data_IF_222004039055
#
_entry.id   IF_222004039055
#
_cell.length_a   1.000
_cell.length_b   1.000
_cell.length_c   1.000
_cell.angle_alpha   90.00
_cell.angle_beta   90.00
_cell.angle_gamma   90.00
#
_symmetry.space_group_name_H-M   'P 1'
#
loop_
_entity.id
_entity.type
_entity.pdbx_description
1 polymer ?
#
# COMPACT_ATOMS: atom_id res chain seq x y z
N UNK A 1 -4.33 -19.38 3.03
CA UNK A 1 -4.59 -19.77 1.54
C UNK A 1 -6.08 -18.83 1.55
N UNK A 2 -6.37 -17.87 2.45
CA UNK A 2 -8.12 -17.49 2.28
C UNK A 2 -7.96 -16.49 1.27
N UNK A 3 -8.73 -16.30 0.47
CA UNK A 3 -8.93 -15.44 -0.88
C UNK A 3 -9.58 -13.98 -0.48
N UNK A 4 -10.07 -14.02 0.60
CA UNK A 4 -10.38 -12.46 1.05
C UNK A 4 -9.18 -11.74 1.79
N UNK A 5 -8.61 -12.56 2.92
CA UNK A 5 -7.58 -11.92 3.64
C UNK A 5 -6.58 -11.59 2.74
N UNK A 6 -6.38 -11.93 1.20
CA UNK A 6 -5.16 -12.14 0.57
C UNK A 6 -5.62 -10.71 -0.44
N UNK A 7 -7.15 -10.85 -0.50
CA UNK A 7 -7.25 -9.16 -1.43
C UNK A 7 -7.38 -7.58 -1.07
N UNK A 8 -7.58 -8.16 0.59
CA UNK A 8 -7.55 -6.88 1.51
C UNK A 8 -6.23 -6.43 1.99
N UNK A 9 -5.17 -7.47 2.16
CA UNK A 9 -4.29 -7.24 2.25
C UNK A 9 -3.11 -6.84 0.97
N UNK A 10 -3.79 -7.00 -0.20
CA UNK A 10 -3.76 -6.37 -1.40
C UNK A 10 -4.10 -4.75 -1.69
N UNK A 11 -4.75 -4.56 -1.32
CA UNK A 11 -5.49 -2.97 -0.64
C UNK A 11 -4.64 -2.50 -0.43
N UNK A 12 -4.41 -2.92 1.31
CA UNK A 12 -3.66 -2.24 2.30
C UNK A 12 -2.26 -2.03 1.72
N UNK A 13 -1.32 -2.79 0.80
CA UNK A 13 -0.27 -3.26 0.36
C UNK A 13 -0.11 -1.60 -0.97
N UNK A 14 -1.58 -1.33 -1.84
CA UNK A 14 -1.61 -0.63 -2.77
C UNK A 14 -1.65 0.86 -1.87
N UNK A 15 -2.38 1.03 -0.57
CA UNK A 15 -2.48 2.19 -0.51
C UNK A 15 -0.84 2.76 0.16
N UNK A 16 -0.62 1.67 1.12
CA UNK A 16 0.74 1.75 2.03
C UNK A 16 1.32 2.18 1.38
N UNK A 17 1.97 1.74 0.01
CA UNK A 17 3.17 1.66 -0.86
C UNK A 17 3.40 2.97 -1.72
N UNK A 18 1.99 3.29 -2.10
CA UNK A 18 1.78 4.80 -3.13
C UNK A 18 1.99 5.69 -1.80
N UNK A 19 1.85 5.61 -0.59
CA UNK A 19 2.31 7.08 -0.03
C UNK A 19 3.48 7.15 0.29
N UNK A 20 4.40 6.24 0.43
CA UNK A 20 6.04 5.95 0.79
C UNK A 20 6.44 6.90 -0.38
N UNK A 21 6.38 5.85 -1.44
CA UNK A 21 6.53 6.40 -3.43
C UNK A 21 6.04 7.21 -3.75
N UNK A 22 5.11 8.25 -3.28
CA UNK A 22 4.46 9.53 -3.29
C UNK A 22 5.47 10.61 -2.63
N UNK A 23 5.66 10.56 -1.73
CA UNK A 23 6.60 11.43 -0.63
C UNK A 23 7.75 11.26 -0.98
N UNK A 24 8.61 9.73 -1.60
CA UNK A 24 9.97 10.04 -2.00
C UNK A 24 9.63 11.06 -3.34
N UNK A 25 8.84 10.67 -4.04
CA UNK A 25 8.93 11.11 -5.58
C UNK A 25 8.38 12.90 -5.54
N UNK A 26 7.78 13.22 -4.18
CA UNK A 26 8.11 14.86 -4.27
C UNK A 26 9.23 15.07 -3.44
N UNK A 27 9.91 13.95 -2.33
CA UNK A 27 11.17 14.94 -2.36
C UNK A 27 12.21 14.97 -3.19
N UNK A 28 12.05 14.31 -3.87
CA UNK A 28 13.15 14.43 -5.64
C UNK A 28 12.69 16.15 -6.31
N UNK A 29 11.33 15.83 -6.36
CA UNK A 29 10.89 17.35 -6.81
C UNK A 29 11.55 19.01 -6.44
N UNK A 30 11.52 18.62 -4.91
CA UNK A 30 12.04 19.61 -3.91
C UNK A 30 13.75 19.77 -4.22
N UNK A 31 14.09 18.49 -4.31
CA UNK A 31 15.55 18.67 -4.49
C UNK A 31 15.76 19.04 -5.54
N UNK A 32 14.88 19.03 -7.06
CA UNK A 32 15.48 19.45 -8.40
C UNK A 32 15.13 21.04 -8.56
N UNK A 33 14.11 21.29 -7.80
CA UNK A 33 13.68 22.63 -8.30
C UNK A 33 14.02 23.63 -6.82
N UNK A 34 14.59 23.37 -5.65
CA UNK A 34 15.03 23.71 -4.34
C UNK A 34 15.90 24.37 -4.53
N UNK A 35 16.26 24.15 -3.19
CA UNK A 35 17.46 25.66 -2.54
C UNK A 35 18.72 25.05 -3.08
N UNK A 36 19.14 25.66 -3.88
CA UNK A 36 20.62 24.89 -4.05
C UNK A 36 21.68 25.12 -3.19
N UNK A 37 21.71 25.90 -2.49
CA UNK A 37 22.43 25.83 -1.47
C UNK A 37 22.44 25.08 -0.40
N UNK A 38 21.26 23.89 -0.52
CA UNK A 38 20.68 22.66 0.76
C UNK A 38 21.24 21.31 0.22
N UNK A 39 21.80 21.49 -1.06
CA UNK A 39 21.37 20.21 -1.95
C UNK A 39 21.77 18.92 -1.32
N UNK A 40 23.19 19.15 -0.55
CA UNK A 40 23.79 18.26 -0.02
C UNK A 40 22.80 17.87 1.30
N UNK A 41 22.33 18.30 2.50
CA UNK A 41 21.64 18.36 3.09
C UNK A 41 20.12 17.63 2.72
N UNK A 42 19.50 18.25 1.48
CA UNK A 42 18.20 17.36 1.27
C UNK A 42 18.67 16.07 0.58
N UNK A 43 19.60 15.55 -0.17
CA UNK A 43 20.25 14.19 -0.47
C UNK A 43 20.41 13.55 0.57
N UNK A 44 20.95 13.97 1.62
CA UNK A 44 21.84 12.94 3.28
C UNK A 44 20.14 12.88 3.32
N UNK A 45 19.51 13.73 3.45
CA UNK A 45 17.76 13.32 4.06
C UNK A 45 17.00 12.39 3.34
N UNK A 46 16.94 12.82 1.84
CA UNK A 46 16.31 11.51 1.10
C UNK A 46 16.84 10.66 1.10
N UNK A 47 18.08 10.21 0.96
CA UNK A 47 18.94 9.02 1.35
C UNK A 47 18.45 8.21 2.78
N UNK A 48 17.84 8.90 4.19
CA UNK A 48 18.32 8.03 5.01
C UNK A 48 16.58 8.17 5.07
N UNK A 49 15.51 8.98 4.41
CA UNK A 49 14.28 8.34 5.14
C UNK A 49 13.96 7.21 4.40
N UNK A 50 14.44 7.25 2.85
CA UNK A 50 13.92 6.53 2.07
C UNK A 50 14.74 5.52 1.39
N UNK A 51 15.91 5.50 1.22
CA UNK A 51 17.28 4.22 0.75
C UNK A 51 17.98 3.81 1.64
N UNK A 52 18.24 4.39 2.96
CA UNK A 52 18.99 3.95 3.67
C UNK A 52 18.64 2.63 4.45
N UNK A 53 19.52 1.54 4.43
CA UNK A 53 19.52 0.33 5.34
C UNK A 53 18.25 0.56 6.79
N UNK A 54 16.94 -0.04 6.82
CA UNK A 54 16.25 0.30 8.17
C UNK A 54 14.99 1.06 7.98
N UNK A 55 15.38 2.52 6.92
CA UNK A 55 14.96 3.60 6.61
C UNK A 55 13.32 3.64 6.71
N UNK A 56 12.84 4.01 7.36
CA UNK A 56 11.35 4.30 8.10
C UNK A 56 10.32 4.08 6.65
N UNK A 57 10.51 4.74 5.76
CA UNK A 57 9.64 4.58 4.55
C UNK A 57 9.87 4.27 3.07
N UNK A 58 11.23 2.95 3.44
CA UNK A 58 11.72 2.44 2.61
C UNK A 58 10.62 2.12 0.93
N UNK A 59 11.67 2.86 0.20
CA UNK A 59 10.79 2.47 -1.19
C UNK A 59 12.09 1.85 -1.82
N UNK A 60 11.28 0.68 -2.92
CA UNK A 60 11.59 -0.44 -3.96
C UNK A 60 11.91 -0.09 -4.96
N UNK A 61 13.22 0.13 -4.80
CA UNK A 61 14.15 0.46 -6.04
C UNK A 61 14.79 -1.00 -6.77
N UNK A 62 14.84 -1.11 -8.05
CA UNK A 62 16.05 -2.41 -8.49
C UNK A 62 17.51 -1.79 -8.00
N UNK A 63 18.09 -3.12 -7.94
CA UNK A 63 19.63 -3.12 -7.58
C UNK A 63 20.59 -2.14 -8.35
N UNK A 64 19.96 -2.50 -9.30
CA UNK A 64 21.08 -1.42 -10.42
C UNK A 64 20.53 0.23 -10.18
N UNK A 65 19.59 0.38 -10.08
CA UNK A 65 19.10 1.67 -10.17
C UNK A 65 19.70 2.36 -8.66
N UNK A 66 19.63 1.34 -7.67
CA UNK A 66 20.25 1.96 -6.69
C UNK A 66 21.76 2.00 -5.81
N UNK A 67 22.39 1.14 -6.64
CA UNK A 67 24.01 1.25 -6.98
C UNK A 67 24.04 2.90 -7.44
N UNK A 68 23.39 3.00 -8.78
CA UNK A 68 23.83 4.04 -9.44
C UNK A 68 23.84 5.65 -8.57
N UNK A 69 22.15 4.92 -7.91
CA UNK A 69 22.12 6.37 -6.54
C UNK A 69 23.22 6.75 -5.77
N UNK A 70 23.47 5.63 -5.29
CA UNK A 70 24.59 5.99 -4.06
C UNK A 70 26.15 6.14 -4.59
N UNK A 71 26.41 5.84 -5.93
CA UNK A 71 27.27 6.49 -6.74
C UNK A 71 27.46 7.85 -6.86
N UNK A 72 26.14 8.40 -6.97
CA UNK A 72 25.55 9.68 -7.32
C UNK A 72 25.58 10.54 -5.85
N UNK A 73 25.48 10.28 -4.69
CA UNK A 73 25.11 10.87 -3.85
C UNK A 73 26.73 11.02 -3.34
N UNK A 74 27.51 10.35 -3.76
CA UNK A 74 29.40 10.95 -3.36
C UNK A 74 29.77 12.40 -3.42
N UNK A 75 28.79 12.66 -4.60
CA UNK A 75 29.03 13.99 -5.02
C UNK A 75 27.17 14.74 -5.32
N UNK A 76 26.90 15.33 -4.30
CA UNK A 76 25.74 15.59 -4.40
C UNK A 76 25.40 16.51 -5.56
N UNK A 77 24.24 16.32 -6.14
CA UNK A 77 23.74 17.56 -6.97
C UNK A 77 22.08 17.76 -7.27
N UNK A 78 21.25 18.42 -7.82
CA UNK A 78 19.91 18.01 -8.37
C UNK A 78 19.80 17.48 -9.07
N UNK A 79 19.83 17.04 -9.64
CA UNK A 79 19.66 15.29 -10.57
C UNK A 79 20.13 14.29 -10.21
N UNK A 80 20.75 13.87 -8.77
CA UNK A 80 21.21 12.64 -8.07
C UNK A 80 20.50 11.54 -8.04
N UNK A 81 18.90 12.09 -7.85
CA UNK A 81 17.92 11.07 -7.37
C UNK A 81 17.14 11.05 -8.71
N UNK A 82 17.22 11.00 -10.41
CA UNK A 82 16.30 11.11 -10.91
C UNK A 82 16.17 9.26 -11.35
N UNK A 83 16.86 8.94 -11.64
CA UNK A 83 16.75 7.22 -12.15
C UNK A 83 16.37 6.65 -10.76
N UNK A 84 16.23 6.75 -10.06
CA UNK A 84 15.47 6.43 -8.81
C UNK A 84 13.98 6.91 -8.80
N UNK A 85 13.90 8.37 -8.81
CA UNK A 85 12.61 8.94 -9.02
C UNK A 85 12.18 8.03 -10.50
N UNK A 86 12.54 8.36 -11.32
CA UNK A 86 11.78 7.40 -12.70
C UNK A 86 11.42 6.41 -12.32
N UNK A 87 12.32 5.40 -11.69
CA UNK A 87 11.63 4.04 -11.00
C UNK A 87 10.36 4.05 -10.55
N UNK A 88 10.51 4.72 -9.75
CA UNK A 88 9.39 5.04 -8.71
C UNK A 88 8.00 5.36 -9.15
N UNK A 89 8.35 6.57 -9.90
CA UNK A 89 6.95 7.20 -11.07
C UNK A 89 6.51 5.37 -11.81
N UNK A 90 7.36 5.19 -12.81
CA UNK A 90 6.90 3.96 -13.54
C UNK A 90 6.23 2.85 -12.16
N UNK A 91 6.78 2.66 -11.06
CA UNK A 91 6.26 1.59 -10.33
C UNK A 91 4.78 2.25 -9.67
N UNK A 92 4.29 3.62 -9.19
CA UNK A 92 3.21 3.92 -9.19
C UNK A 92 2.29 3.80 -10.17
N UNK A 93 2.56 4.24 -11.60
CA UNK A 93 2.33 4.19 -12.72
C UNK A 93 1.34 2.67 -12.72
N UNK A 94 2.16 1.79 -12.92
CA UNK A 94 2.35 0.32 -13.40
C UNK A 94 0.99 -0.16 -12.14
N UNK A 95 1.21 0.37 -10.92
CA UNK A 95 0.02 0.10 -10.22
C UNK A 95 -1.41 0.52 -10.15
N UNK A 96 -1.40 1.42 -10.89
CA UNK A 96 -2.73 2.31 -11.29
C UNK A 96 -3.59 1.71 -12.43
N UNK A 97 -2.66 1.03 -13.76
CA UNK A 97 -3.43 0.43 -14.53
C UNK A 97 -3.95 -1.21 -14.12
N UNK A 98 -5.16 -0.94 -14.43
CA UNK A 98 -5.75 -2.37 -14.38
C UNK A 98 -5.42 -3.41 -15.25
N UNK A 99 -4.06 -3.72 -15.96
CA UNK A 99 -4.16 -4.67 -16.97
C UNK A 99 -2.74 -5.76 -16.68
N UNK A 100 -1.82 -5.15 -15.09
CA UNK A 100 -0.67 -5.50 -14.77
C UNK A 100 -1.08 -7.12 -14.86
N UNK A 101 -1.05 -8.73 -15.34
CA UNK A 101 -1.01 -9.30 -15.12
C UNK A 101 -0.34 -9.97 -14.06
N UNK A 102 -0.77 -10.88 -13.21
CA UNK A 102 -0.65 -11.59 -12.11
C UNK A 102 0.97 -12.27 -12.04
N UNK A 103 1.61 -12.09 -12.88
CA UNK A 103 3.08 -12.46 -12.50
C UNK A 103 3.68 -11.43 -12.65
N UNK A 104 3.34 -10.18 -12.28
CA UNK A 104 4.27 -8.61 -12.52
C UNK A 104 3.98 -8.44 -11.30
N UNK A 105 2.87 -8.50 -10.86
CA UNK A 105 2.09 -8.14 -9.72
C UNK A 105 2.66 -8.43 -8.50
N UNK A 106 2.54 -10.17 -9.16
CA UNK A 106 2.93 -11.40 -8.05
C UNK A 106 4.51 -11.15 -7.32
N UNK A 107 5.41 -10.83 -8.43
CA UNK A 107 6.82 -10.68 -7.97
C UNK A 107 7.37 -9.35 -7.34
N UNK A 108 6.49 -8.33 -7.34
CA UNK A 108 6.36 -6.90 -6.69
C UNK A 108 6.33 -7.65 -5.27
N UNK A 109 5.18 -8.12 -4.82
CA UNK A 109 4.09 -8.27 -4.16
C UNK A 109 4.64 -9.11 -3.09
N UNK A 110 5.63 -10.35 -3.76
CA UNK A 110 6.20 -11.28 -3.22
C UNK A 110 7.31 -10.67 -2.17
N UNK A 111 8.42 -9.85 -3.13
CA UNK A 111 9.22 -9.29 -2.20
C UNK A 111 9.17 -8.20 -1.12
N UNK A 112 8.41 -7.56 -1.60
CA UNK A 112 7.76 -6.40 -0.78
C UNK A 112 6.41 -7.06 0.87
N UNK A 113 5.81 -8.31 0.73
CA UNK A 113 5.49 -9.12 1.08
C UNK A 113 6.66 -9.38 2.31
N UNK A 114 7.66 -10.08 1.86
CA UNK A 114 8.66 -11.23 2.26
C UNK A 114 9.52 -9.96 3.70
N UNK A 115 9.44 -8.59 3.33
CA UNK A 115 10.56 -8.18 3.97
C UNK A 115 10.41 -7.02 4.64
N UNK A 116 8.70 -6.50 4.88
CA UNK A 116 8.35 -5.48 5.84
C UNK A 116 7.11 -5.18 5.88
N UNK A 117 6.01 -5.23 4.86
CA UNK A 117 4.63 -4.98 5.06
C UNK A 117 3.70 -5.97 5.50
N UNK A 118 3.96 -7.38 5.57
CA UNK A 118 3.28 -8.27 5.76
C UNK A 118 3.57 -8.23 7.89
N UNK A 119 4.82 -8.10 8.49
CA UNK A 119 4.50 -7.45 9.66
C UNK A 119 3.51 -6.15 10.42
N UNK A 120 3.87 -5.48 9.13
CA UNK A 120 3.15 -4.06 9.37
C UNK A 120 1.40 -4.04 9.56
N UNK A 121 1.36 -5.02 8.23
CA UNK A 121 -0.01 -5.59 8.19
C UNK A 121 -0.97 -6.03 9.24
N UNK A 122 -0.03 -6.78 9.40
CA UNK A 122 -0.72 -7.58 10.92
C UNK A 122 -1.01 -7.00 12.15
N UNK A 123 -0.60 -5.63 12.41
CA UNK A 123 -0.96 -5.20 13.61
C UNK A 123 -1.27 -3.66 13.18
N UNK A 124 -1.91 -3.60 12.02
CA UNK A 124 -2.85 -2.41 11.14
C UNK A 124 -3.95 -2.57 11.74
N UNK A 125 -5.43 -1.60 11.61
CA UNK A 125 -6.08 -1.77 12.55
C UNK A 125 -7.29 -2.74 11.12
N UNK A 126 -6.82 -2.13 9.47
CA UNK A 126 -7.49 -3.24 8.82
C UNK A 126 -7.47 -4.23 8.92
N UNK A 127 -6.25 -4.86 9.66
CA UNK A 127 -6.24 -6.50 9.96
C UNK A 127 -7.32 -6.72 10.85
N UNK A 128 -6.72 -6.10 12.46
CA UNK A 128 -7.72 -5.82 13.23
C UNK A 128 -9.18 -6.18 13.26
N UNK A 129 -9.86 -5.00 12.49
CA UNK A 129 -10.95 -4.67 12.17
C UNK A 129 -11.61 -6.11 11.44
N UNK A 130 -10.19 -7.01 10.08
CA UNK A 130 -11.27 -8.36 9.61
C UNK A 130 -11.12 -8.98 10.61
N UNK A 131 -10.29 -9.28 12.10
CA UNK A 131 -10.59 -10.23 12.81
C UNK A 131 -11.85 -9.72 13.66
N UNK A 132 -12.04 -8.68 13.99
CA UNK A 132 -13.67 -8.40 14.96
C UNK A 132 -14.48 -9.26 13.87
N UNK A 133 -14.34 -8.89 12.71
CA UNK A 133 -15.72 -9.38 11.78
C UNK A 133 -15.79 -10.46 11.45
N UNK A 134 -14.67 -11.24 11.75
CA UNK A 134 -14.28 -12.81 11.53
C UNK A 134 -14.48 -13.62 12.86
N UNK A 135 -14.78 -12.39 13.41
CA UNK A 135 -15.53 -13.24 15.12
C UNK A 135 -17.02 -13.47 15.49
N UNK A 136 -17.66 -12.77 14.18
CA UNK A 136 -18.97 -12.42 14.77
C UNK A 136 -19.68 -13.79 13.77
N UNK A 137 -20.23 -14.89 14.60
CA UNK A 137 -21.09 -15.55 13.89
C UNK A 137 -22.10 -14.76 13.40
N UNK A 138 -22.00 -15.45 11.82
CA UNK A 138 -23.49 -14.96 10.87
C UNK A 138 -25.22 -15.32 11.60
N UNK A 139 -24.92 -15.63 12.32
CA UNK A 139 -26.71 -16.12 13.16
C UNK A 139 -26.60 -14.82 14.84
N UNK A 140 -26.65 -13.49 13.86
CA UNK A 140 -27.63 -12.69 14.45
C UNK A 140 -28.81 -11.32 13.88
N UNK A 141 -28.53 -11.51 12.33
CA UNK A 141 -29.60 -10.57 11.61
C UNK A 141 -30.65 -11.73 11.53
N UNK A 142 -31.50 -12.06 12.76
CA UNK A 142 -32.79 -12.65 12.61
C UNK A 142 -33.39 -11.47 11.95
N UNK A 143 -34.13 -11.85 10.93
CA UNK A 143 -35.32 -11.24 10.17
C UNK A 143 -36.38 -11.62 11.01
N UNK A 144 -36.76 -10.24 11.91
CA UNK A 144 -38.33 -10.04 12.52
C UNK A 144 -38.92 -10.00 11.45
N UNK A 145 -39.63 -11.32 11.33
CA UNK A 145 -40.68 -11.94 10.55
C UNK A 145 -41.89 -11.24 11.02
N UNK A 146 -43.01 -10.28 10.63
CA UNK A 146 -44.20 -10.08 11.69
C UNK A 146 -44.73 -11.32 11.36
N UNK A 147 -45.38 -11.80 12.96
CA UNK A 147 -46.15 -12.83 12.94
C UNK A 147 -47.48 -12.09 12.16
N UNK A 148 -48.19 -12.54 11.64
CA UNK A 148 -49.76 -12.59 10.93
C UNK A 148 -50.01 -13.48 11.62
N UNK A 149 -50.84 -12.94 12.39
CA UNK A 149 -52.16 -13.72 13.35
C UNK A 149 -53.08 -13.44 12.27
N UNK A 150 -53.44 -15.15 11.93
CA UNK A 150 -54.55 -15.69 11.14
C UNK A 150 -55.62 -15.70 11.35
N UNK A 151 -56.59 -14.26 11.19
CA UNK A 151 -57.62 -13.92 12.03
C UNK A 151 -58.94 -15.28 11.32
N UNK A 152 -59.47 -16.35 11.99
CA UNK A 152 -60.51 -17.00 11.96
C UNK A 152 -61.97 -16.03 12.07
N UNK A 153 -62.42 -16.09 10.48
CA UNK A 153 -63.83 -15.34 10.53
C UNK A 153 -64.87 -16.69 9.53
N UNK A 154 -65.60 -17.14 10.85
CA UNK A 154 -66.11 -18.01 10.82
C UNK A 154 -67.39 -17.61 9.28
N UNK A 155 -67.79 -19.13 8.90
CA UNK A 155 -69.17 -18.94 8.21
C UNK A 155 -70.39 -17.80 8.05
N UNK A 156 -70.99 -17.49 7.66
CA UNK A 156 -72.57 -18.08 7.14
C UNK A 156 -73.18 -18.57 6.15
N UNK A 157 -74.07 -19.81 6.54
CA UNK A 157 -74.75 -19.95 5.01
C UNK A 157 -76.05 -19.08 5.34
N UNK A 158 -77.61 -19.07 5.23
CA UNK A 158 -78.07 -19.96 4.55
C UNK A 158 -77.78 -20.30 2.86
#
# INVERSE_FOLDING_TARGET
>A
NDPLGRAQLLEFLKKEFSAENLSFWEACEELRYGEQSRIAEIVDSIYQQFLAPGATRWVNIDSKTMERTLEGIKTPHCYVMDDAQMHIYMLMKKVGEPGLGSAGLGRILTSLLAQDSYPRFLKSDLYKNLLAEAIIPPETKKRVFPFMRKQRHSSPSP
#
